data_IF_983106835420
#
_entry.id   IF_983106835420
#
_cell.length_a   1.000
_cell.length_b   1.000
_cell.length_c   1.000
_cell.angle_alpha   90.00
_cell.angle_beta   90.00
_cell.angle_gamma   90.00
#
_symmetry.space_group_name_H-M   'P 1'
#
loop_
_entity.id
_entity.type
_entity.pdbx_description
1 polymer ?
#
# COMPACT_ATOMS: atom_id res chain seq x y z
N UNK A 1 25.64 -11.28 -15.56
CA UNK A 1 25.69 -12.57 -15.63
C UNK A 1 23.94 -12.89 -15.54
N UNK A 2 23.85 -13.15 -16.74
CA UNK A 2 22.42 -13.63 -17.39
C UNK A 2 21.98 -14.74 -17.05
N UNK A 3 21.12 -15.13 -17.12
CA UNK A 3 19.72 -14.64 -16.85
C UNK A 3 19.36 -14.15 -15.74
N UNK A 4 20.17 -13.93 -14.61
CA UNK A 4 19.82 -13.44 -13.46
C UNK A 4 20.17 -11.75 -13.28
N UNK A 5 19.72 -10.79 -12.51
CA UNK A 5 19.74 -9.92 -11.93
C UNK A 5 19.67 -9.96 -10.61
N UNK A 6 20.98 -8.90 -9.39
CA UNK A 6 20.73 -8.85 -8.05
C UNK A 6 21.00 -7.26 -7.81
N UNK A 7 19.68 -6.88 -6.83
CA UNK A 7 18.81 -5.97 -7.06
C UNK A 7 19.61 -5.71 -5.30
N UNK A 8 20.49 -4.49 -4.84
CA UNK A 8 21.22 -4.55 -3.81
C UNK A 8 20.60 -4.68 -2.44
N UNK A 9 19.31 -4.49 -2.90
CA UNK A 9 18.07 -4.39 -1.42
C UNK A 9 18.29 -5.34 -1.15
N UNK A 10 18.22 -6.54 -1.89
CA UNK A 10 17.75 -8.24 -1.52
C UNK A 10 18.87 -8.75 -1.54
N UNK A 11 18.76 -10.10 -0.82
CA UNK A 11 19.94 -11.11 -0.45
C UNK A 11 19.72 -12.24 -1.43
N UNK A 12 19.70 -11.99 -2.49
CA UNK A 12 19.24 -12.94 -3.42
C UNK A 12 18.54 -12.43 -4.95
N UNK A 13 18.91 -12.97 -5.95
CA UNK A 13 19.00 -12.82 -7.06
C UNK A 13 17.70 -13.03 -7.89
N UNK A 14 17.29 -12.44 -9.02
CA UNK A 14 16.07 -12.90 -9.73
C UNK A 14 16.14 -13.27 -11.24
N UNK A 15 15.97 -14.22 -11.74
CA UNK A 15 15.67 -14.65 -12.92
C UNK A 15 14.55 -14.28 -13.91
N UNK A 16 15.51 -12.85 -14.46
CA UNK A 16 14.47 -12.35 -15.15
C UNK A 16 13.50 -12.96 -16.53
N UNK A 17 13.85 -14.12 -17.47
CA UNK A 17 12.59 -14.45 -18.32
C UNK A 17 11.40 -15.57 -16.59
N UNK A 18 12.15 -16.01 -15.96
CA UNK A 18 10.87 -16.62 -14.90
C UNK A 18 10.46 -15.67 -14.09
N UNK A 19 11.03 -14.83 -14.03
CA UNK A 19 9.91 -13.64 -12.99
C UNK A 19 9.48 -14.23 -11.91
N UNK A 20 10.88 -14.80 -11.04
CA UNK A 20 10.84 -15.09 -9.89
C UNK A 20 12.55 -15.15 -9.15
N UNK A 21 12.40 -14.76 -7.52
CA UNK A 21 13.90 -15.57 -6.84
C UNK A 21 14.14 -16.09 -6.84
N UNK A 22 15.56 -16.79 -6.32
CA UNK A 22 16.25 -17.92 -6.41
C UNK A 22 17.31 -17.77 -4.74
N UNK A 23 17.69 -18.51 -4.31
CA UNK A 23 18.92 -18.56 -3.55
C UNK A 23 20.07 -18.97 -3.83
N UNK A 24 21.65 -18.76 -3.80
CA UNK A 24 22.34 -18.91 -4.34
C UNK A 24 22.70 -20.51 -5.03
N UNK A 25 22.20 -21.46 -4.30
CA UNK A 25 22.61 -22.82 -4.11
C UNK A 25 21.31 -23.15 -5.03
N UNK A 26 20.71 -23.07 -5.69
CA UNK A 26 19.17 -22.99 -6.33
C UNK A 26 20.06 -22.72 -7.61
N UNK A 27 20.76 -22.19 -8.05
CA UNK A 27 21.10 -21.68 -9.61
C UNK A 27 21.84 -22.46 -10.44
N UNK A 28 22.27 -23.27 -10.07
CA UNK A 28 22.71 -24.52 -11.25
C UNK A 28 21.31 -25.35 -11.69
N UNK A 29 20.66 -25.99 -10.76
CA UNK A 29 19.81 -26.58 -11.05
C UNK A 29 18.29 -25.49 -11.27
N UNK A 30 18.15 -24.71 -11.53
CA UNK A 30 17.13 -23.75 -11.71
C UNK A 30 17.82 -23.31 -13.52
N UNK A 31 18.70 -23.06 -13.56
CA UNK A 31 19.21 -23.18 -15.06
C UNK A 31 19.42 -24.09 -15.82
N UNK A 32 19.85 -25.46 -15.40
CA UNK A 32 19.43 -26.59 -16.03
C UNK A 32 17.51 -27.14 -16.34
N UNK A 33 17.19 -26.82 -15.41
CA UNK A 33 15.88 -26.97 -15.56
C UNK A 33 15.01 -25.95 -16.19
N UNK A 34 15.37 -25.01 -16.52
CA UNK A 34 14.58 -23.93 -17.09
C UNK A 34 15.32 -23.15 -18.32
N UNK A 35 16.86 -22.77 -18.64
CA UNK A 35 17.31 -22.64 -19.30
C UNK A 35 18.50 -23.57 -20.17
N UNK A 36 18.63 -23.34 -21.16
CA UNK A 36 19.30 -23.97 -22.04
C UNK A 36 21.15 -23.64 -22.16
N UNK A 37 21.80 -23.21 -20.51
CA UNK A 37 23.18 -22.49 -20.42
C UNK A 37 24.32 -23.34 -20.31
N UNK A 38 24.62 -24.34 -20.52
CA UNK A 38 25.46 -25.16 -20.70
C UNK A 38 26.43 -25.26 -19.95
N UNK A 39 27.77 -25.36 -20.58
CA UNK A 39 28.83 -25.21 -19.67
C UNK A 39 28.99 -23.69 -18.66
N UNK A 40 28.35 -22.54 -19.60
CA UNK A 40 28.40 -21.31 -18.68
C UNK A 40 27.66 -21.56 -17.36
N UNK A 41 26.85 -22.22 -16.88
CA UNK A 41 25.59 -22.45 -15.58
C UNK A 41 27.14 -22.29 -14.37
N UNK A 42 28.27 -23.31 -14.10
CA UNK A 42 28.99 -23.14 -13.14
C UNK A 42 29.86 -22.13 -13.30
N UNK A 43 30.01 -20.99 -14.22
CA UNK A 43 30.65 -19.82 -14.06
C UNK A 43 29.65 -18.43 -13.45
N UNK A 44 28.54 -18.52 -14.27
CA UNK A 44 27.19 -18.41 -13.45
C UNK A 44 27.11 -18.42 -11.57
N UNK A 45 26.85 -19.15 -11.43
CA UNK A 45 26.64 -19.70 -10.08
C UNK A 45 27.93 -19.23 -9.05
N UNK A 46 29.21 -19.09 -9.44
CA UNK A 46 30.39 -18.93 -8.80
C UNK A 46 30.43 -17.53 -8.96
N UNK A 47 30.55 -16.80 -10.14
CA UNK A 47 30.42 -15.16 -9.84
C UNK A 47 28.97 -15.16 -8.59
N UNK A 48 27.80 -15.57 -8.94
CA UNK A 48 26.74 -15.66 -8.06
C UNK A 48 27.02 -15.70 -6.06
N UNK A 49 27.81 -16.78 -5.69
CA UNK A 49 28.62 -17.22 -4.84
C UNK A 49 29.16 -16.17 -4.26
N UNK A 50 29.99 -15.30 -4.94
CA UNK A 50 30.95 -14.00 -5.12
C UNK A 50 30.43 -12.86 -4.21
N UNK A 51 28.96 -12.91 -4.14
CA UNK A 51 28.05 -12.04 -4.19
C UNK A 51 28.09 -11.34 -2.61
N UNK A 52 28.45 -10.18 -1.98
CA UNK A 52 28.64 -10.63 -0.61
C UNK A 52 27.10 -10.24 0.05
N UNK A 53 26.67 -10.95 1.12
CA UNK A 53 25.97 -10.95 1.43
C UNK A 53 24.42 -12.03 1.07
N UNK A 54 24.70 -12.45 -0.09
CA UNK A 54 24.04 -13.31 -0.09
C UNK A 54 23.41 -14.22 -0.03
N UNK A 55 21.92 -15.04 0.35
CA UNK A 55 21.61 -15.73 0.85
C UNK A 55 21.63 -17.63 0.28
N UNK A 56 22.10 -18.22 0.92
CA UNK A 56 22.44 -19.49 0.13
C UNK A 56 21.38 -20.62 -0.14
N UNK A 57 20.81 -21.04 1.38
CA UNK A 57 20.21 -21.60 1.30
C UNK A 57 18.80 -21.51 1.84
N UNK A 58 17.73 -22.00 2.13
CA UNK A 58 16.18 -22.08 2.37
C UNK A 58 16.42 -21.43 3.78
N UNK A 59 17.47 -21.99 4.89
CA UNK A 59 17.83 -22.06 6.03
C UNK A 59 17.90 -20.54 6.20
N UNK A 60 18.37 -19.96 5.62
CA UNK A 60 19.04 -18.42 5.56
C UNK A 60 17.75 -18.02 5.42
N UNK A 61 17.00 -18.01 4.55
CA UNK A 61 16.05 -17.53 3.92
C UNK A 61 14.99 -17.50 5.11
N UNK A 62 14.58 -18.56 5.94
CA UNK A 62 13.67 -18.18 6.70
C UNK A 62 13.82 -16.80 7.72
N UNK A 63 14.93 -16.50 7.66
CA UNK A 63 15.06 -14.94 8.36
C UNK A 63 15.38 -13.77 7.95
N UNK A 64 14.77 -13.90 6.84
CA UNK A 64 14.62 -13.08 5.90
C UNK A 64 13.38 -12.49 6.25
N UNK A 65 12.69 -11.28 6.04
CA UNK A 65 11.57 -10.64 6.41
C UNK A 65 11.13 -9.92 4.90
N UNK A 66 9.97 -9.79 4.90
CA UNK A 66 9.33 -9.41 3.56
C UNK A 66 9.76 -7.96 3.72
N UNK A 67 9.65 -6.97 2.19
CA UNK A 67 9.48 -5.53 2.86
C UNK A 67 8.31 -5.02 3.21
N UNK A 68 8.64 -3.44 3.44
CA UNK A 68 7.29 -2.72 3.88
C UNK A 68 6.63 -2.67 3.14
N UNK A 69 4.95 -2.11 3.19
CA UNK A 69 3.71 -1.84 2.07
C UNK A 69 4.06 -0.61 1.24
N UNK A 70 5.22 0.17 1.69
CA UNK A 70 5.30 1.59 1.26
C UNK A 70 6.09 1.09 -0.13
N UNK A 71 6.86 0.07 0.13
CA UNK A 71 7.96 -0.28 -1.05
C UNK A 71 7.47 -0.29 -2.26
N UNK A 72 8.10 0.51 -3.04
CA UNK A 72 7.92 0.70 -4.56
C UNK A 72 7.42 -0.74 -5.16
N UNK A 73 6.49 -0.91 -6.52
CA UNK A 73 7.01 -2.27 -7.14
C UNK A 73 8.20 -2.40 -7.50
N UNK A 74 8.24 -3.56 -7.00
CA UNK A 74 9.88 -3.93 -7.43
C UNK A 74 10.60 -4.57 -9.30
N UNK A 75 10.96 -4.27 -10.06
CA UNK A 75 11.35 -4.59 -11.18
C UNK A 75 11.54 -5.79 -11.03
N UNK A 76 11.96 -6.67 -12.28
CA UNK A 76 12.22 -7.97 -12.60
C UNK A 76 10.85 -9.02 -12.04
N UNK A 77 10.75 -8.87 -11.07
CA UNK A 77 9.54 -9.76 -10.83
C UNK A 77 8.22 -9.71 -11.35
N UNK A 78 7.25 -10.61 -11.39
CA UNK A 78 5.49 -10.08 -12.22
C UNK A 78 4.86 -8.92 -11.41
N UNK A 79 4.42 -8.45 -12.18
CA UNK A 79 3.50 -7.19 -12.09
C UNK A 79 2.74 -6.76 -11.11
N UNK A 80 2.26 -5.65 -10.03
CA UNK A 80 1.27 -5.77 -9.20
C UNK A 80 0.36 -6.57 -9.49
N UNK A 81 -0.06 -7.07 -8.40
CA UNK A 81 -1.81 -7.83 -8.65
C UNK A 81 -2.63 -6.94 -7.08
N UNK A 82 -3.70 -6.41 -7.88
CA UNK A 82 -4.35 -5.78 -7.29
C UNK A 82 -5.74 -6.43 -6.68
N UNK A 83 -5.80 -7.70 -6.56
CA UNK A 83 -6.48 -8.81 -5.95
C UNK A 83 -6.27 -9.07 -4.46
N UNK A 84 -5.19 -8.21 -3.85
CA UNK A 84 -4.82 -8.16 -2.85
C UNK A 84 -5.59 -8.16 -1.20
N UNK A 85 -5.75 -8.75 -0.17
CA UNK A 85 -6.48 -8.54 0.83
C UNK A 85 -4.98 -8.49 1.80
N UNK A 86 -4.93 -6.84 2.70
CA UNK A 86 -4.28 -6.56 3.59
C UNK A 86 -4.18 -6.57 4.53
N UNK A 87 -3.74 -7.10 5.46
CA UNK A 87 -3.98 -6.87 7.44
C UNK A 87 -4.06 -5.52 7.55
N UNK A 88 -4.46 -4.97 8.80
CA UNK A 88 -4.24 -4.06 9.27
C UNK A 88 -3.39 -3.55 10.04
N UNK A 89 -3.40 -4.91 11.61
CA UNK A 89 -2.73 -5.19 12.16
C UNK A 89 -0.83 -5.35 11.96
N UNK A 90 -0.74 -5.94 11.02
CA UNK A 90 0.84 -6.74 10.46
C UNK A 90 1.07 -6.25 9.03
N UNK A 91 2.19 -5.89 8.50
CA UNK A 91 2.39 -6.39 7.23
C UNK A 91 1.75 -7.65 5.97
N UNK A 92 0.84 -8.62 6.82
CA UNK A 92 0.80 -9.90 6.11
C UNK A 92 -0.19 -8.96 5.01
N UNK A 93 -0.55 -10.06 3.88
CA UNK A 93 -1.17 -10.45 2.81
C UNK A 93 -1.13 -11.41 2.05
N UNK A 94 -2.62 -11.63 1.36
CA UNK A 94 -2.86 -12.77 0.91
C UNK A 94 -3.74 -12.09 -0.17
N UNK A 95 -3.81 -13.05 -1.31
CA UNK A 95 -4.45 -13.20 -2.49
C UNK A 95 -5.98 -13.67 -2.14
N UNK A 96 -6.48 -14.86 -0.99
CA UNK A 96 -7.62 -15.75 -1.15
C UNK A 96 -8.10 -15.04 0.25
N UNK A 97 -9.54 -14.72 -0.25
CA UNK A 97 -9.93 -14.33 1.42
C UNK A 97 -10.09 -15.37 2.75
N UNK A 98 -10.07 -16.43 2.50
CA UNK A 98 -9.99 -17.67 3.65
C UNK A 98 -8.37 -17.48 3.91
N UNK A 99 -7.11 -16.92 3.41
CA UNK A 99 -6.33 -16.97 3.93
C UNK A 99 -6.20 -15.91 4.72
N UNK A 100 -6.28 -15.05 4.51
CA UNK A 100 -6.52 -13.78 5.48
C UNK A 100 -7.72 -13.51 6.53
N UNK A 101 -8.40 -14.21 6.18
CA UNK A 101 -9.44 -14.66 7.78
C UNK A 101 -8.55 -15.58 8.75
N UNK A 102 -7.90 -16.94 7.98
CA UNK A 102 -7.55 -17.22 9.16
C UNK A 102 -6.56 -16.64 9.67
N UNK A 103 -5.90 -16.18 9.17
CA UNK A 103 -4.36 -15.13 9.48
C UNK A 103 -4.81 -14.17 10.48
N UNK A 104 -6.04 -13.41 10.38
CA UNK A 104 -6.61 -12.73 11.29
C UNK A 104 -7.23 -12.95 12.58
N UNK A 105 -7.75 -14.82 12.06
CA UNK A 105 -8.13 -15.79 13.30
C UNK A 105 -6.93 -15.87 14.41
N UNK A 106 -5.64 -16.61 13.87
CA UNK A 106 -5.01 -16.91 14.42
C UNK A 106 -3.87 -16.31 14.96
N UNK A 107 -3.51 -14.92 14.58
CA UNK A 107 -2.10 -14.01 14.65
C UNK A 107 -3.17 -12.85 15.58
N UNK A 108 -4.74 -12.54 15.57
CA UNK A 108 -5.27 -11.28 15.82
C UNK A 108 -6.56 -11.81 16.38
N UNK A 109 -6.96 -13.18 17.01
CA UNK A 109 -8.23 -13.36 17.76
C UNK A 109 -9.36 -12.70 17.01
N UNK A 110 -9.22 -12.83 15.91
CA UNK A 110 -10.68 -12.04 14.95
C UNK A 110 -11.66 -13.65 15.24
N UNK A 111 -12.92 -13.05 15.22
CA UNK A 111 -13.73 -13.66 15.41
C UNK A 111 -14.83 -13.32 13.85
N UNK A 112 -15.65 -14.36 13.46
CA UNK A 112 -16.51 -13.86 12.36
C UNK A 112 -17.88 -13.79 13.22
N UNK A 113 -18.06 -12.41 13.29
CA UNK A 113 -19.49 -11.89 13.63
C UNK A 113 -20.95 -12.51 12.79
N UNK A 114 -20.80 -12.88 11.49
CA UNK A 114 -21.48 -13.44 11.05
C UNK A 114 -22.28 -14.79 11.46
N UNK A 115 -22.83 -15.19 12.42
CA UNK A 115 -23.30 -16.58 12.49
C UNK A 115 -24.00 -17.26 11.48
N UNK A 116 -24.16 -18.54 11.66
CA UNK A 116 -24.97 -19.49 10.43
C UNK A 116 -26.62 -18.67 10.59
N UNK A 117 -27.35 -18.56 9.40
CA UNK A 117 -28.36 -17.74 9.21
C UNK A 117 -28.95 -17.00 8.13
N UNK A 118 -30.04 -16.50 7.91
CA UNK A 118 -30.73 -15.23 7.08
C UNK A 118 -30.40 -14.09 8.18
N UNK A 119 -29.87 -13.52 7.26
CA UNK A 119 -29.89 -12.04 8.02
C UNK A 119 -30.61 -11.23 7.53
N UNK A 120 -31.04 -10.01 8.45
CA UNK A 120 -31.40 -8.95 7.73
C UNK A 120 -30.91 -7.66 7.53
N UNK A 121 -31.43 -6.69 6.44
CA UNK A 121 -30.40 -5.22 6.25
C UNK A 121 -29.91 -4.75 7.39
N UNK A 122 -30.56 -4.94 8.24
CA UNK A 122 -30.26 -4.66 9.51
C UNK A 122 -29.15 -4.71 10.60
N UNK A 123 -29.43 -6.36 10.47
CA UNK A 123 -28.10 -7.13 11.22
C UNK A 123 -26.71 -6.59 10.25
N UNK A 124 -26.85 -6.34 8.96
CA UNK A 124 -26.00 -6.08 7.88
C UNK A 124 -25.03 -5.27 8.27
N UNK A 125 -26.21 -4.02 8.71
CA UNK A 125 -25.26 -2.67 9.00
C UNK A 125 -24.61 -2.54 10.46
N UNK A 126 -24.43 -3.62 11.74
CA UNK A 126 -24.41 -3.54 12.95
C UNK A 126 -23.23 -4.49 13.02
N UNK A 127 -22.76 -4.88 11.47
CA UNK A 127 -21.27 -6.29 11.38
C UNK A 127 -19.98 -5.08 11.64
N UNK A 128 -19.41 -5.13 12.63
CA UNK A 128 -18.27 -4.43 12.78
C UNK A 128 -17.26 -4.66 11.42
N UNK A 129 -16.56 -3.73 10.96
CA UNK A 129 -16.10 -4.25 9.60
C UNK A 129 -14.96 -4.90 9.64
N UNK A 130 -14.68 -5.84 8.53
CA UNK A 130 -13.43 -6.76 8.51
C UNK A 130 -11.96 -6.42 8.83
N UNK A 131 -11.06 -6.73 9.65
CA UNK A 131 -9.65 -6.44 10.04
C UNK A 131 -8.79 -6.54 9.09
N UNK A 132 -9.12 -6.25 7.78
CA UNK A 132 -8.42 -6.43 6.26
C UNK A 132 -8.95 -5.73 5.42
N UNK A 133 -8.13 -4.70 4.33
CA UNK A 133 -8.01 -3.89 3.40
C UNK A 133 -8.47 -4.91 1.98
N UNK A 134 -9.30 -4.70 1.56
CA UNK A 134 -9.47 -5.03 -0.05
C UNK A 134 -8.63 -4.80 -0.94
N UNK A 135 -8.48 -4.74 -2.30
CA UNK A 135 -8.14 -4.44 -3.10
C UNK A 135 -6.36 -3.94 -2.84
N UNK A 136 -5.47 -4.53 -1.65
CA UNK A 136 -4.14 -3.94 -2.19
C UNK A 136 -3.35 -4.42 -3.16
N UNK A 137 -2.45 -3.30 -3.79
CA UNK A 137 -1.27 -3.87 -4.42
C UNK A 137 -0.22 -4.99 -3.99
N UNK A 138 0.03 -5.80 -4.34
CA UNK A 138 0.94 -7.17 -4.08
C UNK A 138 1.58 -8.05 -5.26
N UNK A 139 2.78 -8.16 -4.69
CA UNK A 139 3.98 -8.81 -5.45
C UNK A 139 4.35 -10.03 -4.52
N UNK A 140 4.93 -10.65 -5.24
CA UNK A 140 5.55 -12.00 -4.26
C UNK A 140 6.93 -12.43 -5.16
N UNK A 141 8.32 -12.27 -4.21
CA UNK A 141 9.58 -13.63 -5.08
C UNK A 141 9.74 -14.31 -5.34
N UNK A 142 9.20 -15.35 -4.37
CA UNK A 142 9.26 -16.58 -4.80
C UNK A 142 7.48 -17.34 -4.74
N UNK A 143 8.40 -18.44 -5.86
CA UNK A 143 6.48 -18.69 -6.18
C UNK A 143 6.33 -20.11 -5.61
N UNK A 144 7.58 -20.85 -5.26
CA UNK A 144 7.52 -21.79 -3.86
C UNK A 144 8.57 -21.25 -2.91
N UNK A 145 8.70 -21.98 -2.09
CA UNK A 145 10.08 -22.21 -1.19
C UNK A 145 9.37 -21.34 0.16
N UNK A 146 10.57 -21.75 1.67
CA UNK A 146 9.88 -20.94 2.90
C UNK A 146 9.01 -19.41 2.50
N UNK A 147 10.01 -18.61 2.16
CA UNK A 147 9.88 -17.26 2.02
C UNK A 147 9.06 -16.70 0.66
N UNK A 148 7.76 -17.61 0.25
CA UNK A 148 6.84 -17.53 -0.40
C UNK A 148 5.39 -16.87 0.04
N UNK A 149 5.91 -15.82 -0.10
CA UNK A 149 4.96 -14.69 0.79
C UNK A 149 4.39 -13.61 -0.10
N UNK A 150 2.93 -12.91 -0.30
CA UNK A 150 2.73 -12.09 -1.02
C UNK A 150 3.55 -10.80 0.14
N UNK A 151 3.58 -9.83 -0.52
CA UNK A 151 3.79 -8.53 0.29
C UNK A 151 3.31 -7.07 -0.71
N UNK A 152 2.84 -6.56 0.28
CA UNK A 152 2.02 -5.10 -0.20
C UNK A 152 2.83 -4.25 -0.91
N UNK A 153 2.94 -3.43 -2.31
CA UNK A 153 3.64 -2.35 -2.93
C UNK A 153 2.62 -1.25 -2.38
N UNK A 154 3.40 -0.06 -3.08
CA UNK A 154 2.86 1.67 -3.39
C UNK A 154 1.75 1.40 -2.29
N UNK A 155 1.89 1.62 -1.20
CA UNK A 155 0.78 1.89 -0.30
C UNK A 155 1.41 3.11 -0.17
N UNK A 156 0.42 4.28 -0.52
CA UNK A 156 0.53 5.95 -0.22
C UNK A 156 0.37 6.16 1.58
N UNK A 157 1.17 6.96 1.41
CA UNK A 157 0.62 7.18 3.04
C UNK A 157 0.33 8.53 3.14
N UNK A 158 -1.45 8.51 3.33
CA UNK A 158 -1.96 10.00 3.57
C UNK A 158 -0.95 11.02 4.34
N UNK A 159 0.19 11.96 3.64
CA UNK A 159 0.15 13.20 4.28
C UNK A 159 -0.56 13.60 5.09
N UNK A 160 -0.60 13.62 6.82
CA UNK A 160 -1.17 13.94 7.77
C UNK A 160 -1.27 15.30 7.56
N UNK A 161 -0.97 16.13 6.26
CA UNK A 161 -0.85 17.72 6.18
C UNK A 161 -1.70 18.11 4.79
N UNK A 162 -2.82 17.99 4.46
CA UNK A 162 -3.79 18.33 3.62
C UNK A 162 -5.11 18.02 4.65
N UNK A 163 -5.40 19.31 5.29
CA UNK A 163 -6.45 19.38 5.52
C UNK A 163 -7.38 20.05 4.39
N UNK A 164 -8.53 19.38 4.49
CA UNK A 164 -9.47 19.95 3.22
C UNK A 164 -9.43 21.61 2.80
N UNK A 165 -8.95 21.44 1.94
CA UNK A 165 -8.28 22.81 1.48
C UNK A 165 -9.26 23.68 1.05
N UNK A 166 -10.31 24.42 2.12
CA UNK A 166 -11.48 25.49 1.69
C UNK A 166 -11.85 25.55 0.52
N UNK A 167 -12.52 25.20 -0.12
CA UNK A 167 -13.17 25.50 -1.75
C UNK A 167 -13.97 26.31 -1.46
N UNK A 168 -12.83 27.90 -1.48
CA UNK A 168 -13.24 29.29 -1.68
C UNK A 168 -14.76 29.38 -2.69
N UNK A 169 -14.50 28.55 -3.66
CA UNK A 169 -16.14 28.60 -4.36
C UNK A 169 -17.32 27.87 -3.92
N UNK A 170 -17.24 26.84 -2.87
CA UNK A 170 -18.68 26.37 -2.20
C UNK A 170 -18.95 27.70 -1.32
N UNK A 171 -18.36 28.74 -0.52
CA UNK A 171 -18.20 29.51 0.20
C UNK A 171 -19.25 30.49 -0.03
N UNK A 172 -19.15 30.81 -1.31
CA UNK A 172 -19.65 32.06 -2.46
C UNK A 172 -21.02 31.54 -2.74
N UNK A 173 -21.23 30.49 -3.38
CA UNK A 173 -22.59 29.74 -3.75
C UNK A 173 -23.24 29.78 -2.76
N UNK A 174 -22.90 29.77 -1.30
CA UNK A 174 -23.97 29.74 -0.46
C UNK A 174 -24.35 31.26 0.21
N UNK A 175 -23.55 32.31 -0.43
CA UNK A 175 -23.77 33.80 0.16
C UNK A 175 -25.00 34.23 -0.77
N UNK A 176 -24.63 33.82 -2.12
CA UNK A 176 -25.76 34.86 -3.19
C UNK A 176 -27.09 34.15 -3.16
N UNK A 177 -27.78 33.38 -2.81
CA UNK A 177 -28.58 32.53 -3.00
C UNK A 177 -29.80 32.77 -2.31
N UNK A 178 -29.81 33.76 -1.11
CA UNK A 178 -30.42 34.17 0.03
C UNK A 178 -30.92 35.71 0.04
N UNK A 179 -31.62 36.45 -0.74
CA UNK A 179 -32.26 37.33 -0.20
C UNK A 179 -32.79 37.74 0.68
N UNK A 180 -32.82 39.35 1.26
CA UNK A 180 -32.18 39.27 3.08
C UNK A 180 -33.54 39.96 3.81
N UNK A 181 -33.65 39.24 5.25
CA UNK A 181 -34.79 39.69 6.13
C UNK A 181 -34.33 39.07 7.19
N UNK A 182 -34.06 40.25 8.33
CA UNK A 182 -34.06 39.87 9.66
C UNK A 182 -32.71 39.90 10.47
N UNK A 183 -31.72 40.91 10.67
CA UNK A 183 -30.34 41.25 11.33
C UNK A 183 -30.47 40.65 12.69
N UNK A 184 -31.20 39.80 13.59
CA UNK A 184 -31.52 40.17 14.79
C UNK A 184 -31.23 39.11 15.81
N UNK A 185 -30.53 37.81 14.95
CA UNK A 185 -30.39 36.75 16.36
C UNK A 185 -29.03 36.16 16.08
N UNK A 186 -27.78 36.46 15.87
CA UNK A 186 -27.04 35.91 16.27
C UNK A 186 -25.68 36.80 16.81
N UNK A 187 -25.99 37.40 17.63
CA UNK A 187 -24.70 38.46 18.47
C UNK A 187 -24.95 37.30 19.85
N UNK A 188 -25.02 35.78 20.05
CA UNK A 188 -25.16 35.17 21.18
C UNK A 188 -24.39 33.76 21.00
N UNK A 189 -24.12 33.36 20.15
CA UNK A 189 -23.26 32.37 20.72
C UNK A 189 -21.55 32.22 20.13
N UNK A 190 -21.03 31.93 20.73
CA UNK A 190 -19.40 31.89 20.94
C UNK A 190 -18.49 32.92 21.59
N UNK A 191 -18.72 33.35 22.49
CA UNK A 191 -17.70 34.27 23.15
C UNK A 191 -15.91 33.91 23.15
N UNK A 192 -15.59 32.79 22.69
CA UNK A 192 -14.48 32.48 22.42
C UNK A 192 -13.37 32.82 21.29
N UNK A 193 -13.89 33.55 20.41
CA UNK A 193 -12.72 33.84 19.02
C UNK A 193 -12.49 35.23 18.98
N UNK A 194 -11.98 36.32 20.40
CA UNK A 194 -11.80 37.41 20.47
C UNK A 194 -10.52 37.64 20.30
N UNK A 195 -9.77 36.65 19.80
CA UNK A 195 -8.41 37.11 19.67
C UNK A 195 -7.09 37.47 18.35
N UNK A 196 -8.23 37.31 17.30
CA UNK A 196 -7.46 37.27 15.84
C UNK A 196 -8.44 38.14 14.87
N UNK A 197 -9.20 38.94 14.83
CA UNK A 197 -9.50 40.02 14.41
C UNK A 197 -9.26 41.24 14.34
N UNK A 198 -7.54 41.75 14.45
CA UNK A 198 -6.99 43.25 14.09
C UNK A 198 -6.33 42.76 13.31
N UNK A 199 -6.45 42.49 11.87
CA UNK A 199 -5.84 42.85 10.89
C UNK A 199 -6.55 42.18 9.31
N UNK A 200 -8.15 42.55 9.43
CA UNK A 200 -8.34 42.89 7.59
C UNK A 200 -9.40 43.84 7.34
N UNK A 201 -9.49 45.01 8.07
CA UNK A 201 -10.33 46.15 7.52
C UNK A 201 -9.49 46.83 6.96
N UNK A 202 -8.59 46.49 5.38
CA UNK A 202 -8.58 47.83 4.48
C UNK A 202 -8.52 47.27 2.92
N UNK A 203 -9.02 46.47 2.31
CA UNK A 203 -8.95 46.20 0.98
C UNK A 203 -10.38 46.03 0.16
N UNK A 204 -11.31 47.02 0.59
CA UNK A 204 -12.12 47.87 0.08
C UNK A 204 -12.16 49.25 -0.08
N UNK A 205 -11.34 49.79 -1.03
CA UNK A 205 -11.05 51.30 -1.56
C UNK A 205 -10.54 51.33 -3.15
N UNK A 206 -10.34 50.36 -3.98
CA UNK A 206 -9.90 50.94 -5.32
C UNK A 206 -10.33 49.52 -6.65
N UNK A 207 -11.56 49.81 -7.03
CA UNK A 207 -11.88 49.52 -8.02
C UNK A 207 -11.65 49.51 -9.25
N UNK A 208 -11.16 48.40 -9.64
CA UNK A 208 -10.16 47.86 -10.60
C UNK A 208 -11.06 46.98 -11.78
N UNK A 209 -11.23 47.50 -12.76
CA UNK A 209 -11.96 46.28 -13.81
C UNK A 209 -11.03 45.54 -14.95
N UNK A 210 -10.67 44.43 -14.55
CA UNK A 210 -10.19 44.11 -15.48
C UNK A 210 -10.92 43.11 -16.42
N UNK A 211 -10.41 43.76 -18.12
CA UNK A 211 -11.63 42.73 -19.18
C UNK A 211 -10.48 41.43 -19.62
N UNK A 212 -10.53 40.42 -19.84
CA UNK A 212 -10.23 39.00 -20.33
C UNK A 212 -9.68 39.24 -21.92
N UNK A 213 -8.79 39.02 -22.41
CA UNK A 213 -8.50 38.60 -24.12
C UNK A 213 -8.39 36.93 -24.05
#
# INVERSE_FOLDING_TARGET
MEPFVHVPEYPFIICKPCAAAFVADEVISHLQARHAVGSMAQQIHNIIQAIPGIIHNQRELQQWSVPPPTTAPIPFIPPPRHDGFGCEQCPYVARQIQRIQQHCRDKHGWANARKRGRHTKAFEATIPPVPWRTGVQCQRFFRTRVASSWFEVGRSIPSSNEGPEPDLGIIHRRFCQNRPYKWDFLARALPQYRLLLGRVADWLKFGVRVTWV
#
